data_IF_903444117546
#
_entry.id   IF_903444117546
#
_cell.length_a   1.000
_cell.length_b   1.000
_cell.length_c   1.000
_cell.angle_alpha   90.00
_cell.angle_beta   90.00
_cell.angle_gamma   90.00
#
_symmetry.space_group_name_H-M   'P 1'
#
loop_
_entity.id
_entity.type
_entity.pdbx_description
1 polymer ?
#
# COMPACT_ATOMS: atom_id res chain seq x y z
N UNK A 1 -5.88 13.90 2.66
CA UNK A 1 -5.87 13.55 1.06
C UNK A 1 -6.73 13.35 1.16
N UNK A 2 -8.09 12.85 1.05
CA UNK A 2 -9.14 12.72 1.37
C UNK A 2 -9.19 11.44 0.27
N UNK A 3 -9.78 10.11 0.98
CA UNK A 3 -9.57 8.66 0.69
C UNK A 3 -10.94 8.07 0.93
N UNK A 4 -12.08 8.67 1.09
CA UNK A 4 -13.13 8.37 1.52
C UNK A 4 -14.43 7.88 0.07
N UNK A 5 -14.11 8.10 -1.09
CA UNK A 5 -14.66 7.76 -2.06
C UNK A 5 -13.72 6.07 -2.54
N UNK A 6 -12.39 6.03 -2.04
CA UNK A 6 -11.85 4.57 -2.23
C UNK A 6 -11.94 3.87 -1.14
N UNK A 7 -11.96 3.79 -0.30
CA UNK A 7 -12.51 3.34 1.46
C UNK A 7 -13.94 2.70 1.45
N UNK A 8 -14.78 3.77 0.62
CA UNK A 8 -16.38 3.02 0.81
C UNK A 8 -16.82 2.09 0.09
N UNK A 9 -16.34 1.87 -0.95
CA UNK A 9 -16.34 0.67 -1.44
C UNK A 9 -15.89 -0.83 -0.97
N UNK A 10 -14.47 -0.59 -0.24
CA UNK A 10 -13.94 -1.67 0.54
C UNK A 10 -14.95 -1.88 2.02
N UNK A 11 -15.42 -0.78 2.15
CA UNK A 11 -16.04 -0.96 3.30
C UNK A 11 -17.62 -1.69 3.01
N UNK A 12 -18.66 -1.54 1.59
CA UNK A 12 -19.19 -1.96 1.55
C UNK A 12 -19.33 -3.42 0.87
N UNK A 13 -18.11 -3.73 0.75
CA UNK A 13 -17.88 -5.56 0.14
C UNK A 13 -17.66 -5.97 1.57
N UNK A 14 -18.09 -5.17 2.74
CA UNK A 14 -17.90 -6.30 3.97
C UNK A 14 -16.96 -5.93 4.60
N UNK A 15 -15.61 -5.14 4.65
CA UNK A 15 -14.16 -5.32 5.25
C UNK A 15 -14.47 -4.20 5.92
N UNK A 16 -13.76 -3.94 7.27
CA UNK A 16 -13.68 -3.07 8.12
C UNK A 16 -12.17 -2.07 7.66
N UNK A 17 -12.35 -1.20 7.68
CA UNK A 17 -11.23 0.46 6.79
C UNK A 17 -10.50 1.22 8.10
N UNK A 18 -9.34 0.57 8.89
CA UNK A 18 -8.91 1.79 9.24
C UNK A 18 -8.01 2.49 8.40
N UNK A 19 -8.85 3.89 8.28
CA UNK A 19 -7.95 5.11 7.84
C UNK A 19 -7.28 5.96 8.55
N UNK A 20 -5.89 5.68 8.44
CA UNK A 20 -4.96 6.75 9.19
C UNK A 20 -4.84 8.16 9.01
N UNK A 21 -4.80 8.90 9.77
CA UNK A 21 -4.55 10.26 9.25
C UNK A 21 -3.09 10.49 9.86
N UNK A 22 -2.36 11.23 9.29
CA UNK A 22 -1.07 10.64 9.70
C UNK A 22 -0.51 11.64 10.34
N UNK A 23 0.63 11.81 11.31
CA UNK A 23 1.26 13.48 12.40
C UNK A 23 2.49 13.71 12.35
N UNK A 24 2.85 12.91 10.89
CA UNK A 24 4.30 13.18 10.46
C UNK A 24 4.86 14.13 9.73
N UNK A 25 3.34 15.05 9.63
CA UNK A 25 3.11 16.72 8.63
C UNK A 25 3.89 16.03 7.23
N UNK A 26 3.48 15.14 6.81
CA UNK A 26 2.97 15.12 5.06
C UNK A 26 1.78 15.12 4.89
N UNK A 27 1.01 14.67 6.01
CA UNK A 27 -0.95 16.14 5.10
C UNK A 27 -0.61 17.35 5.47
N UNK A 28 -1.77 17.77 4.63
CA UNK A 28 -1.73 19.19 4.24
C UNK A 28 -1.74 20.00 5.36
N UNK A 29 -2.83 19.54 6.24
CA UNK A 29 -3.12 20.11 7.37
C UNK A 29 -3.93 18.29 8.25
N UNK A 30 -3.13 18.78 9.69
CA UNK A 30 -3.79 17.54 10.46
C UNK A 30 -3.46 17.99 11.95
N UNK A 31 -5.08 17.57 12.61
CA UNK A 31 -5.13 18.46 14.03
C UNK A 31 -5.40 17.29 15.05
N UNK A 32 -4.41 17.06 15.71
CA UNK A 32 -4.05 15.69 16.41
C UNK A 32 -4.49 16.32 17.67
N UNK A 33 -4.91 15.46 18.83
CA UNK A 33 -4.94 15.93 20.11
C UNK A 33 -4.38 15.12 20.67
N UNK A 34 -4.23 15.41 22.15
CA UNK A 34 -3.16 14.74 23.27
C UNK A 34 -4.41 14.47 24.09
N UNK A 35 -4.30 13.16 24.52
CA UNK A 35 -4.80 12.90 26.37
C UNK A 35 -4.24 13.03 27.43
N UNK A 36 -4.30 13.69 28.46
CA UNK A 36 -3.22 13.96 29.79
C UNK A 36 -4.33 14.03 30.82
N UNK A 37 -4.24 12.53 31.71
CA UNK A 37 -5.01 12.57 32.80
C UNK A 37 -6.51 12.33 32.43
N UNK A 38 -7.13 12.00 31.46
CA UNK A 38 -8.32 11.43 31.34
C UNK A 38 -9.15 12.27 30.65
N UNK A 39 -7.87 13.91 30.14
CA UNK A 39 -8.96 15.20 29.86
C UNK A 39 -8.37 14.87 28.02
N UNK A 40 -9.35 15.50 27.27
CA UNK A 40 -8.82 15.88 25.91
C UNK A 40 -8.37 17.14 25.67
N UNK A 41 -7.04 17.03 25.33
CA UNK A 41 -6.17 18.28 24.97
C UNK A 41 -6.85 19.49 23.49
N UNK A 42 -6.60 20.62 23.65
CA UNK A 42 -7.07 21.07 22.64
C UNK A 42 -6.38 20.84 21.34
N UNK A 43 -6.61 20.73 20.39
CA UNK A 43 -5.87 20.44 18.91
C UNK A 43 -5.16 21.13 18.80
N UNK A 44 -4.03 20.67 18.25
CA UNK A 44 -2.87 21.72 17.67
C UNK A 44 -2.52 21.46 15.80
N UNK A 45 -2.58 22.37 15.79
CA UNK A 45 -2.45 22.34 13.80
C UNK A 45 -1.23 21.69 13.76
N UNK A 46 -1.12 20.82 12.79
CA UNK A 46 0.26 20.35 12.25
C UNK A 46 0.44 20.65 10.96
N UNK A 47 0.96 21.32 10.13
CA UNK A 47 1.07 21.59 8.57
C UNK A 47 2.25 20.94 8.16
N UNK A 48 2.13 20.99 6.84
CA UNK A 48 3.14 20.34 5.75
C UNK A 48 4.36 20.75 5.77
N UNK A 49 5.22 19.48 6.15
CA UNK A 49 7.05 19.66 5.82
C UNK A 49 7.19 19.54 4.51
N UNK A 50 8.58 20.29 4.22
CA UNK A 50 9.33 20.13 3.22
C UNK A 50 10.57 19.64 4.18
N UNK A 51 11.37 19.05 3.51
CA UNK A 51 12.50 19.13 3.34
C UNK A 51 13.33 20.37 3.80
N UNK A 52 13.39 21.49 2.97
CA UNK A 52 14.08 22.78 3.24
C UNK A 52 13.56 23.38 4.64
N UNK A 53 12.56 22.71 4.80
CA UNK A 53 12.18 23.53 6.26
C UNK A 53 12.62 22.77 7.54
N UNK A 54 13.35 21.73 7.71
CA UNK A 54 14.14 21.16 8.36
C UNK A 54 15.28 21.94 8.99
N UNK A 55 16.30 22.07 9.52
CA UNK A 55 17.70 21.46 9.79
C UNK A 55 17.78 20.62 10.58
N UNK A 56 18.23 19.45 9.92
CA UNK A 56 19.23 18.46 10.39
C UNK A 56 20.26 18.51 11.34
N UNK A 57 21.01 18.15 11.86
CA UNK A 57 21.99 18.53 12.70
C UNK A 57 23.31 17.42 12.08
N UNK A 58 24.09 17.92 11.77
CA UNK A 58 25.19 17.34 10.98
C UNK A 58 25.56 15.62 11.88
N UNK A 59 25.00 15.51 12.92
CA UNK A 59 25.40 14.41 13.64
C UNK A 59 24.20 13.46 13.20
N UNK A 60 23.11 13.81 12.62
CA UNK A 60 22.44 12.90 12.37
C UNK A 60 22.81 12.25 10.57
N UNK A 61 23.90 12.32 10.60
CA UNK A 61 24.59 11.98 9.38
C UNK A 61 24.69 10.30 9.18
N UNK A 62 23.63 9.48 9.69
CA UNK A 62 23.41 8.03 9.22
C UNK A 62 22.32 7.69 8.52
N UNK A 63 21.42 9.15 8.11
CA UNK A 63 20.23 8.15 7.77
C UNK A 63 20.69 7.62 6.75
N UNK A 64 20.35 6.53 6.34
CA UNK A 64 20.46 5.75 5.14
C UNK A 64 19.48 5.55 4.04
N UNK A 65 18.24 6.80 4.41
CA UNK A 65 17.43 7.02 3.39
C UNK A 65 18.37 7.69 2.24
N UNK A 66 17.34 8.09 0.93
CA UNK A 66 17.91 9.29 -0.24
C UNK A 66 17.55 10.79 0.71
N UNK A 67 16.48 11.00 1.21
CA UNK A 67 15.58 11.82 1.91
C UNK A 67 15.24 11.74 3.34
N UNK A 68 16.14 12.17 3.70
CA UNK A 68 16.67 11.98 5.57
C UNK A 68 15.25 12.46 6.44
N UNK A 69 14.11 13.48 5.98
CA UNK A 69 13.22 13.67 6.48
C UNK A 69 11.97 12.59 6.02
N UNK A 70 12.26 12.35 4.88
CA UNK A 70 10.95 11.34 4.34
C UNK A 70 10.91 9.79 5.14
N UNK A 71 12.61 9.68 5.24
CA UNK A 71 13.18 8.36 5.72
C UNK A 71 12.49 8.56 7.70
N UNK A 72 12.37 9.56 8.79
CA UNK A 72 11.89 9.64 9.76
C UNK A 72 10.64 9.69 9.80
N UNK A 73 10.09 10.39 8.57
CA UNK A 73 8.59 10.75 8.07
C UNK A 73 8.03 9.31 7.93
N UNK A 74 8.84 7.86 7.37
CA UNK A 74 8.36 6.47 7.18
C UNK A 74 8.83 5.83 8.58
N UNK A 75 9.34 6.30 8.98
CA UNK A 75 9.82 5.61 11.06
C UNK A 75 8.46 5.77 11.34
N UNK A 76 7.90 6.65 11.29
CA UNK A 76 7.26 7.65 12.30
C UNK A 76 5.73 6.78 11.89
N UNK A 77 5.31 6.64 10.29
CA UNK A 77 4.08 6.19 9.68
C UNK A 77 4.24 4.60 10.23
N UNK A 78 5.52 4.23 10.58
CA UNK A 78 5.36 2.74 10.82
C UNK A 78 4.92 2.35 11.94
N UNK A 79 5.21 3.20 13.46
CA UNK A 79 4.78 3.62 14.62
C UNK A 79 2.96 3.92 14.32
N UNK A 80 2.95 4.46 13.61
CA UNK A 80 1.11 5.04 13.84
C UNK A 80 0.05 3.72 13.10
N UNK A 81 0.94 2.97 11.82
CA UNK A 81 0.67 1.77 11.68
C UNK A 81 0.68 0.78 12.65
N UNK A 82 1.24 0.24 13.28
CA UNK A 82 1.47 -0.78 14.28
C UNK A 82 0.50 -0.14 15.59
N UNK A 83 0.54 0.81 16.35
CA UNK A 83 -0.30 1.88 17.38
C UNK A 83 -1.87 1.39 16.47
N UNK A 84 -1.88 2.03 15.29
CA UNK A 84 -3.82 2.19 14.90
C UNK A 84 -3.79 0.32 15.05
N UNK A 85 -3.58 -0.70 14.39
CA UNK A 85 -3.89 -2.05 14.37
C UNK A 85 -3.55 -2.73 15.50
N UNK A 86 -2.77 -2.35 16.55
CA UNK A 86 -2.99 -2.67 18.34
C UNK A 86 -3.62 -2.28 19.19
N UNK A 87 -4.46 -1.13 18.67
CA UNK A 87 -5.24 -0.15 19.26
C UNK A 87 -6.44 -1.07 18.37
N UNK A 88 -6.57 -1.72 17.55
CA UNK A 88 -8.14 -2.04 16.80
C UNK A 88 -8.09 -3.76 17.32
N UNK A 89 -7.40 -4.21 17.80
CA UNK A 89 -6.58 -5.38 18.37
C UNK A 89 -7.63 -5.43 19.66
N UNK A 90 -7.04 -4.39 20.64
CA UNK A 90 -7.36 -4.24 22.24
C UNK A 90 -8.73 -4.16 21.88
N UNK A 91 -9.78 -3.08 21.31
CA UNK A 91 -10.77 -2.90 21.17
C UNK A 91 -11.60 -3.86 20.74
N UNK A 92 -11.55 -4.64 19.72
CA UNK A 92 -12.11 -6.16 19.36
C UNK A 92 -12.24 -7.36 20.52
N UNK A 93 -11.28 -7.03 21.40
CA UNK A 93 -10.99 -8.00 22.82
C UNK A 93 -11.49 -7.36 23.66
N UNK A 94 -12.79 -6.05 23.40
CA UNK A 94 -13.00 -5.42 24.55
C UNK A 94 -12.26 -5.33 25.95
N UNK A 95 -11.13 -4.30 25.71
CA UNK A 95 -10.45 -3.68 26.04
C UNK A 95 -11.31 -2.08 27.04
N UNK A 96 -11.50 -2.33 28.13
CA UNK A 96 -12.24 -1.08 29.02
C UNK A 96 -11.45 0.27 28.62
N UNK A 97 -9.96 -0.07 29.06
CA UNK A 97 -9.19 0.98 28.97
C UNK A 97 -9.37 1.71 27.47
N UNK A 98 -9.64 1.56 26.63
CA UNK A 98 -9.87 2.29 25.25
C UNK A 98 -10.87 2.71 25.28
N UNK A 99 -10.39 4.60 24.70
CA UNK A 99 -11.86 5.65 24.68
C UNK A 99 -11.57 5.93 23.08
N UNK A 100 -13.28 5.86 22.86
CA UNK A 100 -13.43 6.18 21.00
C UNK A 100 -14.33 7.58 21.08
N UNK A 101 -13.92 8.14 20.20
CA UNK A 101 -14.99 9.77 19.62
C UNK A 101 -15.29 9.41 18.43
N UNK A 102 -16.18 9.62 18.03
CA UNK A 102 -16.99 9.54 16.94
C UNK A 102 -16.49 11.00 16.17
N UNK A 103 -16.52 11.58 14.97
CA UNK A 103 -16.16 13.06 14.96
C UNK A 103 -17.78 13.72 15.00
N UNK A 104 -18.74 13.55 14.98
CA UNK A 104 -20.24 13.71 15.43
C UNK A 104 -20.23 13.82 16.78
N UNK A 105 -19.53 13.60 17.83
CA UNK A 105 -19.74 12.73 19.20
C UNK A 105 -21.12 12.10 19.37
N UNK A 106 -21.56 11.10 18.49
CA UNK A 106 -22.96 10.41 18.57
C UNK A 106 -22.07 9.12 19.16
N UNK A 107 -22.79 8.41 20.09
CA UNK A 107 -22.70 7.52 21.02
C UNK A 107 -22.68 6.23 20.04
N UNK A 108 -21.39 5.28 20.17
CA UNK A 108 -21.19 4.25 19.22
C UNK A 108 -21.47 2.74 20.33
N UNK A 109 -22.57 1.93 19.64
CA UNK A 109 -22.52 0.84 20.46
C UNK A 109 -21.22 -0.20 20.44
N UNK A 110 -20.80 -0.36 21.03
CA UNK A 110 -19.40 -1.30 21.06
C UNK A 110 -19.49 -2.48 21.11
N UNK A 111 -21.11 -3.43 21.57
CA UNK A 111 -21.05 -4.51 21.87
C UNK A 111 -21.42 -4.92 20.23
N UNK A 112 -21.70 -3.79 19.25
CA UNK A 112 -22.52 -4.28 18.03
C UNK A 112 -20.67 -4.73 17.40
N UNK A 113 -19.60 -4.42 17.84
CA UNK A 113 -18.13 -5.04 17.35
C UNK A 113 -17.87 -5.79 17.82
N UNK A 114 -17.65 -5.95 19.30
CA UNK A 114 -17.29 -6.91 19.92
C UNK A 114 -18.11 -8.32 19.89
N UNK A 115 -19.42 -8.61 19.89
CA UNK A 115 -19.76 -9.50 20.21
C UNK A 115 -19.24 -10.50 19.00
N UNK A 116 -19.93 -11.83 19.76
CA UNK A 116 -19.07 -13.07 18.75
C UNK A 116 -20.41 -13.29 18.24
N UNK A 117 -20.43 -14.43 16.96
CA UNK A 117 -21.64 -15.27 16.56
C UNK A 117 -21.04 -16.73 16.35
N UNK A 118 -21.62 -17.54 17.29
CA UNK A 118 -21.05 -18.89 17.44
C UNK A 118 -19.75 -18.97 17.99
N UNK A 119 -19.39 -18.05 18.61
CA UNK A 119 -18.04 -18.09 19.21
C UNK A 119 -16.67 -17.25 18.05
N UNK A 120 -17.23 -17.39 16.87
CA UNK A 120 -15.97 -16.31 16.51
C UNK A 120 -16.18 -14.66 15.86
N UNK A 121 -15.54 -14.19 16.10
CA UNK A 121 -15.46 -12.86 15.97
C UNK A 121 -16.26 -12.06 15.29
N UNK A 122 -16.78 -11.38 15.06
CA UNK A 122 -17.76 -10.16 14.16
C UNK A 122 -16.21 -9.73 12.90
N UNK A 123 -15.58 -9.14 13.13
CA UNK A 123 -14.40 -8.87 12.31
C UNK A 123 -12.90 -9.71 12.69
N UNK A 124 -12.90 -10.85 11.72
CA UNK A 124 -11.43 -11.32 11.21
C UNK A 124 -10.17 -10.05 11.51
N UNK A 125 -9.33 -9.99 12.77
CA UNK A 125 -8.42 -8.83 12.80
C UNK A 125 -6.95 -9.69 12.63
N UNK A 126 -7.18 -11.12 13.27
CA UNK A 126 -6.12 -11.74 13.13
C UNK A 126 -5.43 -12.46 11.47
N UNK A 127 -6.35 -12.01 10.94
CA UNK A 127 -6.54 -13.16 9.67
C UNK A 127 -6.93 -12.38 8.31
N UNK A 128 -6.95 -12.44 7.13
CA UNK A 128 -7.66 -11.37 6.05
C UNK A 128 -7.09 -10.11 6.23
N UNK A 129 -6.03 -9.70 6.89
CA UNK A 129 -5.07 -8.17 6.83
C UNK A 129 -4.73 -7.71 5.83
N UNK A 130 -5.40 -7.07 5.54
CA UNK A 130 -4.92 -6.60 3.94
C UNK A 130 -3.92 -4.62 4.15
N UNK A 131 -3.18 -4.58 3.59
CA UNK A 131 -2.32 -2.92 3.90
C UNK A 131 -2.84 -2.30 2.72
N UNK A 132 -3.12 -0.74 2.25
CA UNK A 132 -3.63 -0.34 1.34
C UNK A 132 -3.02 1.27 1.33
N UNK A 133 -2.11 1.90 0.28
CA UNK A 133 -1.35 3.11 0.77
C UNK A 133 -1.28 3.37 -0.67
N UNK A 134 -1.68 4.91 -1.15
CA UNK A 134 -1.03 5.85 -2.29
C UNK A 134 0.12 6.40 -1.91
N UNK A 135 0.68 6.75 -2.93
CA UNK A 135 1.93 7.77 -3.05
C UNK A 135 3.24 7.42 -2.12
N UNK A 136 3.18 7.91 -1.08
CA UNK A 136 4.11 8.02 0.43
C UNK A 136 3.25 6.76 0.62
N UNK A 137 1.81 6.86 0.84
CA UNK A 137 1.19 5.71 1.50
C UNK A 137 1.70 4.28 0.92
N UNK A 138 2.10 4.32 -0.04
CA UNK A 138 2.12 2.88 -1.33
C UNK A 138 3.92 2.54 -0.37
N UNK A 139 4.74 3.75 -0.50
CA UNK A 139 5.91 3.50 -0.27
C UNK A 139 5.71 3.01 1.50
N UNK A 140 5.30 3.77 2.32
CA UNK A 140 4.37 2.70 3.93
C UNK A 140 4.25 1.11 3.96
N UNK A 141 3.10 1.21 3.20
CA UNK A 141 2.95 -0.06 2.49
C UNK A 141 4.15 -0.97 2.51
N UNK A 142 5.51 -0.47 1.26
CA UNK A 142 6.06 -1.76 1.00
C UNK A 142 7.36 -1.68 2.01
N UNK A 143 7.62 -0.58 2.97
CA UNK A 143 8.39 -0.13 3.66
C UNK A 143 8.26 -1.29 4.98
N UNK A 144 6.67 -1.32 5.75
CA UNK A 144 6.21 -2.28 6.46
C UNK A 144 6.46 -3.53 5.88
N UNK A 145 5.90 -3.95 4.82
CA UNK A 145 6.32 -5.21 4.04
C UNK A 145 7.95 -6.01 4.06
N UNK A 146 8.63 -4.70 4.17
CA UNK A 146 9.98 -5.44 4.12
C UNK A 146 11.25 -4.98 5.27
N UNK A 147 10.41 -4.53 6.41
CA UNK A 147 11.20 -4.50 7.87
C UNK A 147 10.88 -5.21 8.80
N UNK A 148 11.59 -5.59 9.62
CA UNK A 148 11.40 -6.74 10.82
C UNK A 148 9.96 -5.84 11.11
N UNK A 149 8.89 -6.72 11.87
CA UNK A 149 8.22 -6.08 12.52
C UNK A 149 8.17 -5.19 13.94
N UNK A 150 7.86 -4.35 14.67
CA UNK A 150 8.36 -2.95 15.62
C UNK A 150 8.14 -3.85 16.60
N UNK A 151 9.17 -3.99 17.53
CA UNK A 151 9.41 -4.68 18.66
C UNK A 151 8.43 -3.94 19.76
N UNK A 152 7.11 -4.47 20.66
CA UNK A 152 6.61 -4.63 21.89
C UNK A 152 4.85 -4.00 20.71
N UNK A 153 4.98 -4.50 19.78
CA UNK A 153 4.24 -4.72 19.09
C UNK A 153 3.56 -6.08 18.49
N UNK A 154 1.89 -6.62 18.45
CA UNK A 154 1.84 -7.62 17.46
C UNK A 154 1.85 -7.12 16.02
N UNK A 155 2.65 -8.62 15.39
CA UNK A 155 3.30 -8.27 13.84
C UNK A 155 2.11 -7.96 13.33
N UNK A 156 1.81 -7.43 12.16
CA UNK A 156 0.99 -7.01 11.22
C UNK A 156 0.68 -8.39 10.47
N UNK A 157 -0.10 -8.91 10.35
CA UNK A 157 -0.75 -10.60 9.98
C UNK A 157 -1.32 -10.20 8.21
N UNK A 158 -0.14 -9.46 7.60
CA UNK A 158 -0.78 -9.68 5.93
C UNK A 158 -1.09 -10.17 4.80
N UNK A 159 -1.96 -10.57 4.43
CA UNK A 159 -1.99 -11.20 3.49
C UNK A 159 -1.77 -10.82 1.86
N UNK A 160 -2.48 -9.90 2.15
CA UNK A 160 -2.96 -8.82 0.74
C UNK A 160 -2.58 -7.13 1.22
N UNK A 161 -1.61 -6.71 -0.06
CA UNK A 161 -0.96 -5.60 -0.11
C UNK A 161 -1.37 -4.46 -1.59
N UNK A 162 -2.80 -3.96 -1.14
CA UNK A 162 -2.70 -2.60 -2.64
C UNK A 162 -2.06 -1.66 -2.59
N UNK A 163 -1.02 -1.50 -3.68
CA UNK A 163 -0.03 -0.36 -3.91
C UNK A 163 -0.57 0.84 -4.75
N UNK A 164 -0.94 1.80 -4.53
CA UNK A 164 -1.42 2.82 -5.38
C UNK A 164 -0.58 4.07 -6.10
N UNK A 165 0.12 3.78 -7.06
CA UNK A 165 1.01 4.79 -7.64
C UNK A 165 2.79 5.30 -6.60
N UNK A 166 3.10 4.28 -6.13
CA UNK A 166 3.73 4.26 -5.16
C UNK A 166 5.18 5.27 -5.52
N UNK A 167 5.50 5.73 -4.56
CA UNK A 167 6.34 7.09 -4.76
C UNK A 167 7.43 6.65 -3.75
N UNK A 168 8.22 6.17 -4.59
CA UNK A 168 9.99 4.91 -4.00
C UNK A 168 11.03 5.83 -4.10
N UNK A 169 11.12 6.90 -3.88
CA UNK A 169 12.55 7.92 -3.52
C UNK A 169 12.74 7.74 -2.13
N UNK A 170 11.91 7.93 -1.12
CA UNK A 170 11.60 7.97 0.18
C UNK A 170 12.64 6.86 0.37
N UNK A 171 12.78 5.65 -0.40
CA UNK A 171 12.96 4.20 0.14
C UNK A 171 14.48 4.28 0.33
N UNK A 172 15.20 3.34 1.02
CA UNK A 172 16.56 3.09 0.51
C UNK A 172 17.19 2.50 -0.78
N UNK A 173 18.39 2.13 -1.71
CA UNK A 173 18.49 1.27 -2.40
C UNK A 173 19.65 0.41 -2.21
N UNK A 174 19.87 -0.68 -2.40
CA UNK A 174 18.88 -1.86 -3.57
C UNK A 174 17.53 -2.11 -2.05
N UNK A 175 16.25 -2.24 -2.81
CA UNK A 175 15.14 -2.41 -2.01
C UNK A 175 14.07 -1.56 -2.09
N UNK A 176 13.04 -1.94 -1.85
CA UNK A 176 12.08 -2.65 -0.64
C UNK A 176 12.07 -4.13 -1.12
N UNK A 177 12.65 -5.25 0.00
CA UNK A 177 12.34 -6.73 -0.35
C UNK A 177 11.65 -7.56 0.18
N UNK A 178 10.85 -8.20 0.25
CA UNK A 178 9.81 -9.27 1.25
C UNK A 178 10.67 -9.40 2.40
N UNK A 179 10.05 -8.86 3.79
CA UNK A 179 10.40 -9.64 4.95
C UNK A 179 10.31 -10.99 5.48
N UNK A 180 10.97 -11.54 5.56
CA UNK A 180 11.37 -13.28 5.35
C UNK A 180 11.15 -13.36 6.84
N UNK A 181 10.22 -13.81 7.47
CA UNK A 181 10.68 -14.11 9.03
C UNK A 181 11.02 -15.48 9.27
N UNK A 182 12.61 -15.18 9.60
CA UNK A 182 13.44 -16.73 9.49
C UNK A 182 12.90 -17.54 10.81
N UNK A 183 12.07 -17.26 11.53
CA UNK A 183 11.34 -18.67 12.76
C UNK A 183 10.19 -19.40 11.96
N UNK A 184 9.88 -19.17 10.96
CA UNK A 184 8.82 -19.97 10.10
C UNK A 184 9.48 -20.78 9.13
N UNK A 185 10.89 -21.03 8.79
CA UNK A 185 11.68 -21.80 8.25
C UNK A 185 12.56 -22.40 8.81
N UNK A 186 12.25 -23.36 10.11
CA UNK A 186 12.63 -24.13 10.69
C UNK A 186 12.28 -25.80 10.56
N UNK A 187 13.12 -25.93 9.05
CA UNK A 187 13.99 -27.21 8.87
C UNK A 187 13.93 -27.69 7.66
N UNK A 188 13.84 -26.51 6.94
CA UNK A 188 14.84 -26.58 5.23
C UNK A 188 16.02 -26.04 4.85
N UNK A 189 16.45 -24.94 5.88
CA UNK A 189 17.60 -24.64 5.75
C UNK A 189 19.18 -25.28 6.11
N UNK A 190 18.80 -26.75 6.45
CA UNK A 190 20.15 -27.64 6.81
C UNK A 190 20.41 -28.80 5.58
N UNK A 191 20.78 -28.34 4.51
CA UNK A 191 20.82 -29.33 3.19
C UNK A 191 21.46 -28.69 2.24
N UNK A 192 22.02 -27.53 1.86
CA UNK A 192 22.33 -27.08 0.23
C UNK A 192 24.01 -26.74 0.17
N UNK A 193 24.82 -27.43 0.58
CA UNK A 193 26.24 -26.63 0.50
C UNK A 193 26.75 -28.18 -0.60
N UNK A 194 27.61 -27.89 -1.44
CA UNK A 194 28.32 -28.96 -2.36
C UNK A 194 28.03 -30.37 -2.63
N UNK A 195 27.25 -30.29 -4.23
CA UNK A 195 28.31 -30.52 -5.36
C UNK A 195 27.54 -31.01 -6.97
N UNK A 196 28.64 -30.61 -7.26
CA UNK A 196 28.65 -30.46 -8.97
C UNK A 196 28.22 -31.37 -10.09
N UNK A 197 27.94 -31.08 -11.06
CA UNK A 197 27.95 -31.56 -12.30
C UNK A 197 26.58 -32.50 -13.06
N UNK A 198 26.52 -32.69 -14.29
CA UNK A 198 25.88 -33.02 -15.09
C UNK A 198 24.76 -33.51 -15.88
N UNK A 199 24.31 -33.10 -16.51
CA UNK A 199 23.65 -33.74 -17.91
C UNK A 199 22.29 -33.74 -17.64
N UNK A 200 21.44 -34.11 -19.29
CA UNK A 200 20.14 -34.39 -19.52
C UNK A 200 19.41 -35.55 -18.95
N UNK A 201 18.09 -35.25 -19.22
CA UNK A 201 17.31 -35.76 -20.34
C UNK A 201 15.65 -35.30 -19.91
N UNK A 202 15.14 -35.56 -20.97
CA UNK A 202 13.60 -35.06 -21.27
C UNK A 202 12.47 -35.50 -21.06
N UNK A 203 10.79 -35.16 -21.07
CA UNK A 203 9.87 -35.75 -20.30
C UNK A 203 9.59 -35.56 -19.11
N UNK A 204 8.31 -35.31 -18.67
CA UNK A 204 7.08 -35.06 -19.59
C UNK A 204 6.00 -34.68 -19.21
N UNK A 205 4.97 -34.15 -19.83
CA UNK A 205 4.02 -32.83 -19.27
C UNK A 205 3.06 -33.77 -18.19
N UNK A 206 2.46 -33.51 -16.90
CA UNK A 206 1.19 -33.30 -16.53
C UNK A 206 1.28 -32.23 -15.01
N UNK A 207 0.01 -31.47 -15.75
CA UNK A 207 -0.02 -30.47 -14.76
C UNK A 207 -0.23 -30.66 -12.97
N UNK A 208 0.14 -29.40 -12.34
CA UNK A 208 -0.33 -29.78 -11.18
C UNK A 208 0.02 -28.32 -10.75
N UNK A 209 -0.38 -26.80 -11.34
CA UNK A 209 0.42 -26.21 -10.72
C UNK A 209 0.03 -25.96 -9.11
N UNK A 210 1.45 -26.58 -8.57
CA UNK A 210 2.01 -26.01 -7.30
C UNK A 210 1.98 -24.69 -6.72
N UNK A 211 1.24 -23.87 -6.58
CA UNK A 211 1.17 -22.77 -6.12
C UNK A 211 2.00 -22.88 -4.57
N UNK A 212 2.99 -22.82 -4.93
CA UNK A 212 4.10 -22.82 -3.66
C UNK A 212 3.92 -21.26 -3.04
N UNK A 213 3.13 -21.56 -1.40
CA UNK A 213 2.45 -20.64 -0.70
C UNK A 213 4.12 -19.44 -0.22
N UNK A 214 4.72 -18.61 -1.58
CA UNK A 214 5.24 -18.12 -0.93
C UNK A 214 5.08 -17.27 0.52
N UNK A 215 5.87 -17.58 1.30
CA UNK A 215 6.12 -17.26 2.91
C UNK A 215 5.64 -15.49 3.27
N UNK A 216 5.53 -14.59 1.84
CA UNK A 216 5.17 -13.36 2.18
C UNK A 216 4.15 -13.07 1.11
N UNK A 217 2.97 -11.84 1.64
CA UNK A 217 2.30 -11.42 1.93
C UNK A 217 1.90 -11.30 -0.13
N UNK A 218 1.07 -11.01 -0.72
CA UNK A 218 0.31 -11.00 -2.07
C UNK A 218 0.23 -9.04 -2.37
N UNK A 219 1.11 -8.81 -3.23
CA UNK A 219 0.89 -7.59 -3.80
C UNK A 219 0.59 -7.05 -5.20
N UNK A 220 -0.65 -6.16 -5.17
CA UNK A 220 -0.76 -5.65 -6.60
C UNK A 220 -0.71 -4.21 -6.37
N UNK A 221 -0.03 -3.59 -7.16
CA UNK A 221 0.90 -2.28 -7.78
C UNK A 221 -0.20 -1.59 -8.94
N UNK A 222 -0.94 -0.69 -8.53
CA UNK A 222 -1.81 -0.16 -9.16
C UNK A 222 -0.95 0.92 -10.35
N UNK A 223 -0.50 1.55 -11.19
CA UNK A 223 0.49 2.44 -11.45
C UNK A 223 -0.24 3.63 -12.31
N UNK A 224 0.31 4.98 -11.90
CA UNK A 224 -0.41 5.92 -12.94
C UNK A 224 0.52 5.62 -14.25
N UNK A 225 -0.03 6.56 -15.38
CA UNK A 225 0.53 6.28 -16.90
C UNK A 225 1.73 7.30 -16.28
N UNK A 226 1.62 8.52 -15.71
CA UNK A 226 2.39 9.26 -15.21
C UNK A 226 4.34 8.91 -14.99
N UNK A 227 3.88 7.97 -13.87
CA UNK A 227 4.91 7.32 -13.23
C UNK A 227 5.20 5.87 -14.20
N UNK A 228 4.53 5.47 -14.75
CA UNK A 228 5.08 4.24 -15.55
C UNK A 228 6.15 4.90 -16.52
N UNK A 229 6.28 6.19 -17.18
CA UNK A 229 6.42 6.98 -18.00
C UNK A 229 7.81 7.84 -17.29
N UNK A 230 8.41 7.49 -16.29
CA UNK A 230 9.09 7.67 -15.69
C UNK A 230 10.34 6.89 -15.44
N UNK A 231 11.01 6.45 -16.62
CA UNK A 231 12.00 5.27 -17.02
C UNK A 231 12.31 4.75 -15.43
N UNK A 232 13.47 5.57 -15.21
CA UNK A 232 13.88 5.19 -14.12
C UNK A 232 13.37 5.02 -12.32
N UNK A 233 12.40 5.60 -12.39
CA UNK A 233 11.37 4.97 -10.95
C UNK A 233 10.76 3.84 -11.77
N UNK A 234 9.98 3.84 -12.65
CA UNK A 234 9.82 2.84 -12.96
C UNK A 234 10.24 1.24 -13.43
N UNK A 235 11.60 1.27 -13.81
CA UNK A 235 12.43 0.17 -13.26
C UNK A 235 12.53 -0.07 -12.07
N UNK A 236 12.80 1.22 -11.26
CA UNK A 236 12.97 0.38 -9.83
C UNK A 236 11.64 -0.05 -9.48
N UNK A 237 10.46 0.39 -9.85
CA UNK A 237 9.30 -0.22 -9.08
C UNK A 237 9.69 -1.72 -9.62
N UNK A 238 9.81 -1.89 -10.86
CA UNK A 238 10.17 -3.50 -11.43
C UNK A 238 10.96 -4.50 -11.03
N UNK A 239 12.08 -3.97 -10.69
CA UNK A 239 13.06 -3.73 -10.01
C UNK A 239 12.54 -4.55 -8.54
N UNK A 240 12.18 -3.81 -8.01
CA UNK A 240 11.09 -4.02 -6.54
C UNK A 240 10.30 -4.78 -6.46
N UNK A 241 9.34 -4.97 -7.34
CA UNK A 241 7.93 -6.20 -7.73
C UNK A 241 8.57 -7.52 -8.21
N UNK A 242 9.59 -7.40 -8.30
CA UNK A 242 9.95 -9.24 -8.58
C UNK A 242 10.67 -9.90 -7.85
N UNK A 243 11.08 -8.88 -6.83
CA UNK A 243 11.40 -9.88 -5.40
C UNK A 243 10.54 -10.21 -4.58
N UNK A 244 8.88 -9.94 -5.27
CA UNK A 244 7.58 -10.42 -4.60
C UNK A 244 7.08 -11.56 -5.60
N UNK A 245 7.86 -11.90 -6.43
CA UNK A 245 7.48 -12.35 -7.95
C UNK A 245 8.07 -14.38 -7.51
N UNK A 246 7.60 -15.11 -8.64
CA UNK A 246 6.11 -15.09 -9.39
C UNK A 246 4.78 -14.64 -9.02
N UNK A 247 4.70 -15.21 -7.71
CA UNK A 247 3.10 -15.55 -6.97
C UNK A 247 2.58 -14.22 -6.04
N UNK A 248 3.49 -13.01 -6.03
CA UNK A 248 3.17 -12.25 -5.22
C UNK A 248 3.43 -10.81 -5.08
N UNK A 249 3.39 -10.85 -6.70
CA UNK A 249 3.66 -9.12 -7.08
C UNK A 249 3.07 -9.20 -8.33
N UNK A 250 2.24 -8.06 -8.87
CA UNK A 250 1.64 -7.62 -9.88
C UNK A 250 1.90 -5.92 -10.27
N UNK A 251 2.47 -5.71 -11.22
CA UNK A 251 1.92 -4.47 -11.55
C UNK A 251 0.97 -3.82 -12.76
N UNK A 252 -0.10 -3.10 -12.65
CA UNK A 252 -1.00 -2.37 -13.35
C UNK A 252 -0.87 -1.02 -13.63
N UNK A 253 -0.94 -0.61 -14.96
CA UNK A 253 -1.01 0.41 -15.23
C UNK A 253 -2.29 0.94 -16.09
N UNK A 254 -2.73 2.09 -15.28
CA UNK A 254 -4.02 2.71 -15.94
C UNK A 254 -3.69 3.94 -16.89
N UNK A 255 -3.88 3.51 -18.46
CA UNK A 255 -3.97 4.35 -19.49
C UNK A 255 -4.38 5.73 -19.46
N UNK A 256 -4.13 7.04 -19.46
CA UNK A 256 -3.76 8.05 -19.04
C UNK A 256 -4.46 8.89 -17.88
N UNK A 257 -4.20 8.13 -16.64
CA UNK A 257 -3.89 8.34 -15.36
C UNK A 257 -2.70 9.43 -15.11
N UNK A 258 -3.07 10.37 -14.02
CA UNK A 258 -1.88 10.86 -13.10
C UNK A 258 -1.67 10.67 -11.38
N UNK A 259 -1.05 10.81 -11.23
CA UNK A 259 -0.88 10.11 -9.75
C UNK A 259 -2.07 11.19 -8.68
N UNK A 260 -2.68 12.39 -9.21
CA UNK A 260 -3.93 12.64 -8.40
C UNK A 260 -5.23 12.11 -8.94
N UNK A 261 -5.35 10.80 -9.76
CA UNK A 261 -6.25 10.09 -10.40
C UNK A 261 -6.75 9.37 -9.26
N UNK A 262 -5.51 8.85 -8.28
CA UNK A 262 -6.13 7.66 -7.74
C UNK A 262 -6.69 8.04 -6.21
N UNK A 263 -7.23 9.80 -6.14
CA UNK A 263 -7.64 10.46 -4.60
C UNK A 263 -8.88 10.77 -5.17
N UNK A 264 -9.80 11.25 -4.29
CA UNK A 264 -10.83 12.12 -4.42
C UNK A 264 -10.97 13.51 -5.20
N UNK A 265 -9.87 14.31 -5.26
CA UNK A 265 -9.61 15.35 -5.14
C UNK A 265 -10.38 15.46 -7.07
N UNK A 266 -10.00 14.32 -8.14
CA UNK A 266 -10.69 14.87 -9.35
C UNK A 266 -12.16 14.71 -9.66
N UNK A 267 -12.96 13.83 -8.80
CA UNK A 267 -14.41 14.18 -8.32
C UNK A 267 -15.27 15.08 -7.47
N UNK A 268 -14.13 15.85 -6.67
CA UNK A 268 -14.51 16.83 -6.01
C UNK A 268 -15.54 18.04 -7.06
N UNK A 269 -16.97 18.86 -6.86
CA UNK A 269 -17.64 19.11 -7.69
C UNK A 269 -16.86 20.54 -8.01
N UNK A 270 -15.95 21.25 -7.81
CA UNK A 270 -15.11 22.06 -8.08
C UNK A 270 -13.72 21.99 -9.45
N UNK A 271 -13.73 20.46 -8.85
CA UNK A 271 -12.61 19.86 -9.58
C UNK A 271 -12.86 18.70 -10.93
N UNK A 272 -13.86 18.85 -10.77
CA UNK A 272 -14.74 17.57 -11.69
C UNK A 272 -13.96 17.23 -13.52
N UNK A 273 -13.20 16.34 -13.40
CA UNK A 273 -12.44 16.00 -14.44
C UNK A 273 -13.45 14.86 -15.16
N UNK A 274 -13.73 14.89 -16.19
CA UNK A 274 -14.72 13.66 -17.33
C UNK A 274 -14.49 12.18 -17.05
N UNK A 275 -13.00 12.03 -16.84
CA UNK A 275 -12.74 10.74 -17.02
C UNK A 275 -12.60 10.10 -15.36
N UNK A 276 -12.33 11.00 -14.03
CA UNK A 276 -12.04 10.59 -13.09
C UNK A 276 -12.97 9.59 -12.23
N UNK A 277 -14.43 10.02 -12.80
CA UNK A 277 -14.99 8.83 -11.84
C UNK A 277 -14.89 7.26 -12.69
N UNK A 278 -14.98 7.18 -13.74
CA UNK A 278 -14.51 5.94 -14.25
C UNK A 278 -13.13 5.44 -13.99
N UNK A 279 -11.77 6.40 -14.48
CA UNK A 279 -10.95 5.83 -13.50
C UNK A 279 -10.89 5.35 -12.33
N UNK A 280 -11.53 6.34 -11.28
CA UNK A 280 -11.64 5.89 -9.58
C UNK A 280 -12.55 4.30 -9.53
N UNK A 281 -13.03 3.98 -10.35
CA UNK A 281 -14.23 2.90 -10.69
C UNK A 281 -13.82 1.51 -11.12
N UNK A 282 -12.04 1.56 -12.04
CA UNK A 282 -11.62 0.97 -12.51
C UNK A 282 -10.22 0.42 -11.34
N UNK A 283 -9.78 1.58 -10.78
CA UNK A 283 -8.91 1.30 -9.53
C UNK A 283 -9.57 0.63 -8.60
N UNK A 284 -11.08 0.96 -8.26
CA UNK A 284 -11.81 0.18 -6.99
C UNK A 284 -11.76 -1.03 -7.89
N UNK A 285 -12.32 -1.11 -9.23
CA UNK A 285 -12.73 -2.78 -8.72
C UNK A 285 -12.07 -3.68 -9.11
N UNK A 286 -10.65 -3.58 -9.50
CA UNK A 286 -8.89 -3.81 -9.58
C UNK A 286 -8.73 -4.33 -8.47
N UNK A 287 -8.86 -3.29 -7.39
CA UNK A 287 -8.39 -3.43 -6.14
C UNK A 287 -9.09 -4.50 -5.32
N UNK A 288 -10.62 -3.96 -5.44
CA UNK A 288 -11.75 -5.21 -4.75
C UNK A 288 -11.20 -7.03 -5.33
N UNK A 289 -10.88 -6.58 -6.72
CA UNK A 289 -11.28 -8.22 -6.80
C UNK A 289 -9.60 -8.78 -6.83
N UNK A 290 -8.72 -7.76 -6.63
CA UNK A 290 -7.19 -8.61 -6.22
C UNK A 290 -7.69 -9.11 -4.47
N UNK A 291 -8.20 -8.07 -3.87
CA UNK A 291 -8.67 -8.11 -2.45
C UNK A 291 -9.29 -9.83 -2.24
N UNK A 292 -10.31 -10.75 -2.98
CA UNK A 292 -11.12 -11.54 -3.34
C UNK A 292 -10.48 -12.16 -4.08
N UNK A 293 -9.18 -12.26 -4.39
CA UNK A 293 -8.39 -12.80 -5.11
C UNK A 293 -9.24 -13.61 -6.44
N UNK A 294 -10.52 -12.72 -6.85
CA UNK A 294 -10.69 -12.55 -8.61
C UNK A 294 -10.33 -11.68 -9.41
N UNK A 295 -8.90 -11.43 -9.13
CA UNK A 295 -8.10 -9.99 -10.20
C UNK A 295 -7.92 -10.66 -11.80
N UNK A 296 -8.09 -11.87 -11.91
CA UNK A 296 -7.74 -12.70 -13.25
C UNK A 296 -9.33 -12.98 -14.42
N UNK A 297 -10.16 -12.88 -13.38
CA UNK A 297 -11.15 -12.85 -14.18
C UNK A 297 -11.90 -11.29 -14.25
N UNK A 298 -11.46 -10.24 -13.69
CA UNK A 298 -11.77 -9.52 -13.46
C UNK A 298 -10.80 -8.51 -14.85
N UNK A 299 -9.47 -8.59 -15.02
CA UNK A 299 -9.06 -8.06 -15.92
C UNK A 299 -9.45 -8.68 -17.02
N UNK A 300 -10.11 -9.96 -17.42
CA UNK A 300 -10.94 -10.29 -18.84
C UNK A 300 -11.90 -9.63 -19.58
N UNK A 301 -12.58 -9.37 -18.05
CA UNK A 301 -14.11 -7.87 -18.52
C UNK A 301 -13.38 -6.46 -18.83
N UNK A 302 -12.57 -5.99 -18.65
CA UNK A 302 -11.80 -4.84 -18.77
C UNK A 302 -11.01 -4.54 -20.25
N UNK A 303 -10.93 -3.50 -20.63
CA UNK A 303 -10.44 -3.49 -21.72
C UNK A 303 -8.88 -3.18 -21.21
N UNK A 304 -7.99 -4.02 -22.07
CA UNK A 304 -6.79 -4.10 -21.56
C UNK A 304 -5.91 -3.85 -23.24
N UNK A 305 -5.11 -3.52 -23.18
CA UNK A 305 -3.80 -2.53 -24.23
C UNK A 305 -2.53 -3.21 -23.83
N UNK A 306 -1.49 -3.49 -24.75
CA UNK A 306 -0.23 -3.70 -25.06
C UNK A 306 0.18 -2.20 -24.09
N UNK A 307 1.47 -2.09 -23.81
CA UNK A 307 2.53 -1.29 -23.53
C UNK A 307 3.21 -0.86 -24.61
N UNK A 308 2.65 0.23 -24.98
CA UNK A 308 3.02 1.25 -26.47
C UNK A 308 2.86 2.70 -26.10
N UNK A 309 4.57 3.14 -26.55
CA UNK A 309 4.78 4.43 -26.20
C UNK A 309 4.58 5.75 -27.75
N UNK A 310 3.61 6.64 -27.43
CA UNK A 310 3.94 7.31 -28.39
C UNK A 310 4.51 8.63 -27.59
N UNK A 311 4.88 9.36 -29.22
CA UNK A 311 5.56 10.97 -29.19
C UNK A 311 4.44 11.68 -29.68
N UNK A 312 3.94 12.60 -28.35
CA UNK A 312 2.85 13.32 -28.85
C UNK A 312 3.17 14.62 -28.77
N UNK A 313 4.62 15.33 -28.59
CA UNK A 313 5.08 16.34 -28.70
C UNK A 313 6.17 16.74 -28.28
N UNK A 314 6.51 17.74 -27.83
CA UNK A 314 8.06 18.01 -27.29
C UNK A 314 7.54 19.10 -25.74
N UNK A 315 8.53 18.72 -25.08
CA UNK A 315 8.02 19.82 -23.38
C UNK A 315 9.01 21.18 -23.53
N UNK A 316 9.06 22.10 -22.73
CA UNK A 316 9.28 23.12 -22.66
C UNK A 316 11.18 23.01 -22.44
N UNK A 317 11.42 21.70 -22.56
CA UNK A 317 12.70 21.67 -22.06
C UNK A 317 13.54 20.95 -23.42
N UNK A 318 12.88 21.06 -24.21
CA UNK A 318 13.33 20.37 -25.63
C UNK A 318 13.33 18.37 -25.38
N UNK A 319 12.71 18.26 -24.16
CA UNK A 319 12.44 16.90 -24.04
C UNK A 319 11.34 16.00 -24.90
N UNK A 320 11.16 14.86 -25.73
CA UNK A 320 9.77 14.37 -25.96
C UNK A 320 8.94 14.00 -24.87
N UNK A 321 7.76 15.05 -25.43
CA UNK A 321 6.27 14.74 -24.42
C UNK A 321 5.84 13.17 -24.69
N UNK A 322 5.70 12.31 -24.15
CA UNK A 322 5.61 10.54 -24.17
C UNK A 322 4.17 10.57 -23.64
N UNK A 323 3.46 9.42 -24.49
CA UNK A 323 1.99 9.08 -23.69
C UNK A 323 1.98 7.17 -24.24
N UNK A 324 1.14 6.94 -23.36
CA UNK A 324 0.13 5.12 -23.61
C UNK A 324 -0.33 5.35 -24.41
N UNK A 325 -0.01 4.43 -25.23
CA UNK A 325 -1.26 4.16 -26.66
C UNK A 325 -2.35 3.30 -25.75
N UNK A 326 -3.80 3.94 -25.76
CA UNK A 326 -5.17 3.58 -25.54
C UNK A 326 -5.85 4.10 -25.33
N UNK A 327 -7.19 4.13 -24.77
CA UNK A 327 -8.39 4.79 -24.50
C UNK A 327 -7.84 5.35 -22.71
N UNK A 328 -8.11 6.18 -21.63
CA UNK A 328 -8.37 6.46 -20.63
C UNK A 328 -9.05 5.37 -19.99
N UNK A 329 -8.28 4.69 -18.85
CA UNK A 329 -8.59 3.73 -18.34
C UNK A 329 -8.55 2.26 -18.45
N UNK A 330 -7.61 1.82 -19.93
CA UNK A 330 -7.61 0.79 -20.30
C UNK A 330 -6.29 0.34 -19.16
N UNK A 331 -5.78 -0.41 -19.31
CA UNK A 331 -5.27 -1.30 -18.42
C UNK A 331 -3.98 -2.14 -19.27
N UNK A 332 -2.61 -1.94 -19.02
CA UNK A 332 -1.77 -2.59 -19.55
C UNK A 332 -1.41 -3.42 -18.04
N UNK A 333 -0.82 -4.57 -18.14
CA UNK A 333 -0.13 -5.74 -17.40
C UNK A 333 1.52 -6.03 -17.73
N UNK A 334 2.28 -5.56 -16.95
CA UNK A 334 4.06 -6.03 -16.67
C UNK A 334 3.64 -6.96 -15.55
#
# INVERSE_FOLDING_TARGET
MDWEEAGLPTAASGKVVLAIEHRDGTGTVCLPRAWTNGQKGKPRTLLYLKENNVHLDDSSSIDTHPMPLRGQQLAFRHEEVYITYSTFIRFMQGDPTLQFDTIDSSSYDRQSWTASNEGLPLVKYDSDVSLTGHSFGGCTVLSLLSNKPLDGYPPLNVERAVVLDPWLEPLPTPGPLPYINSASSGEAAAKSSLEDATSSNAGDASGSDFESKTGHSKMLVINSETFTLWKDHYARLKESMAQWGPGGGRILTLVDSVHVSFSDFPILPVFKKKHARPMLETITSLSLAFLEDNLDNKLKELPTTPMEIKVIGVKKDGKPKRKLIGNPGDIIED
#
